data_IF_166835644282
#
_entry.id   IF_166835644282
#
_cell.length_a   1.000
_cell.length_b   1.000
_cell.length_c   1.000
_cell.angle_alpha   90.00
_cell.angle_beta   90.00
_cell.angle_gamma   90.00
#
_symmetry.space_group_name_H-M   'P 1'
#
loop_
_entity.id
_entity.type
_entity.pdbx_description
1 polymer ?
#
# COMPACT_ATOMS: atom_id res chain seq x y z
N UNK A 1 25.19 31.82 -1.43
CA UNK A 1 23.97 31.17 -1.97
C UNK A 1 24.13 30.59 -3.74
N UNK A 2 25.55 30.57 -3.94
CA UNK A 2 25.65 29.35 -4.86
C UNK A 2 26.63 28.13 -4.87
N UNK A 3 26.90 27.67 -3.55
CA UNK A 3 27.74 26.79 -2.88
C UNK A 3 26.49 25.31 -2.96
N UNK A 4 24.76 25.91 -2.54
CA UNK A 4 24.04 25.06 -2.34
C UNK A 4 23.42 24.32 -3.58
N UNK A 5 23.48 24.94 -4.54
CA UNK A 5 22.96 24.98 -6.13
C UNK A 5 24.16 24.03 -6.72
N UNK A 6 24.90 24.23 -6.20
CA UNK A 6 26.14 23.56 -7.05
C UNK A 6 26.52 22.26 -6.03
N UNK A 7 26.10 21.56 -4.80
CA UNK A 7 26.09 20.36 -4.47
C UNK A 7 24.64 19.78 -4.80
N UNK A 8 23.70 20.39 -4.61
CA UNK A 8 22.30 19.67 -5.15
C UNK A 8 22.15 19.52 -6.97
N UNK A 9 23.09 20.11 -7.49
CA UNK A 9 23.28 19.85 -9.33
C UNK A 9 24.18 18.51 -9.34
N UNK A 10 25.48 18.31 -8.59
CA UNK A 10 26.25 17.33 -8.54
C UNK A 10 25.47 16.17 -7.91
N UNK A 11 24.89 16.42 -6.92
CA UNK A 11 23.85 15.27 -6.26
C UNK A 11 22.99 14.47 -7.27
N UNK A 12 22.36 15.42 -7.79
CA UNK A 12 21.50 14.84 -9.31
C UNK A 12 22.16 14.21 -10.48
N UNK A 13 23.82 14.80 -10.57
CA UNK A 13 25.25 13.85 -11.64
C UNK A 13 25.38 12.23 -10.91
N UNK A 14 25.20 12.44 -9.84
CA UNK A 14 25.77 11.21 -8.93
C UNK A 14 24.14 10.24 -8.88
N UNK A 15 22.92 10.81 -9.78
CA UNK A 15 22.21 9.53 -9.45
C UNK A 15 22.39 8.57 -10.39
N UNK A 16 22.65 7.21 -10.25
CA UNK A 16 22.94 6.01 -10.23
C UNK A 16 22.33 5.80 -12.12
N UNK A 17 22.95 6.30 -13.02
CA UNK A 17 22.36 6.23 -14.52
C UNK A 17 22.20 4.53 -15.18
N UNK A 18 23.47 3.94 -14.30
CA UNK A 18 23.57 2.35 -14.73
C UNK A 18 22.67 1.71 -13.72
N UNK A 19 22.04 2.23 -12.41
CA UNK A 19 20.70 1.79 -12.15
C UNK A 19 19.62 1.59 -13.28
N UNK A 20 19.71 2.53 -13.81
CA UNK A 20 18.78 2.30 -15.58
C UNK A 20 19.29 1.67 -16.49
N UNK A 21 20.71 1.14 -16.89
CA UNK A 21 20.95 0.78 -17.58
C UNK A 21 21.52 -1.07 -17.59
N UNK A 22 20.33 -1.73 -16.19
CA UNK A 22 20.09 -2.88 -16.89
C UNK A 22 19.43 -3.05 -18.16
N UNK A 23 19.89 -3.05 -19.45
CA UNK A 23 19.05 -4.04 -20.29
C UNK A 23 18.06 -5.07 -19.38
N UNK A 24 16.65 -4.83 -19.74
CA UNK A 24 16.41 -5.83 -19.35
C UNK A 24 16.58 -6.82 -20.09
N UNK A 25 17.12 -8.29 -19.93
CA UNK A 25 17.55 -9.04 -21.03
C UNK A 25 17.20 -10.15 -21.02
N UNK A 26 15.59 -9.70 -22.11
CA UNK A 26 13.98 -10.22 -22.35
C UNK A 26 14.54 -11.77 -22.48
N UNK A 27 15.65 -12.13 -23.09
CA UNK A 27 16.40 -13.58 -23.32
C UNK A 27 16.57 -14.34 -22.17
N UNK A 28 17.07 -13.72 -21.21
CA UNK A 28 16.71 -14.17 -19.18
C UNK A 28 15.91 -13.94 -18.75
N UNK A 29 15.10 -13.26 -18.84
CA UNK A 29 13.59 -13.04 -17.94
C UNK A 29 12.57 -14.03 -18.02
N UNK A 30 12.76 -14.98 -19.20
CA UNK A 30 11.70 -15.90 -19.43
C UNK A 30 12.31 -17.07 -19.30
N UNK A 31 12.15 -17.58 -17.64
CA UNK A 31 12.41 -19.28 -17.06
C UNK A 31 11.20 -19.80 -17.86
N UNK A 32 11.52 -21.02 -17.77
CA UNK A 32 10.76 -22.21 -18.37
C UNK A 32 9.18 -22.01 -17.68
N UNK A 33 8.31 -21.36 -18.14
CA UNK A 33 6.75 -20.85 -17.39
C UNK A 33 6.33 -19.35 -17.53
N UNK A 34 7.17 -18.50 -17.78
CA UNK A 34 6.62 -17.31 -18.44
C UNK A 34 6.47 -16.16 -16.59
N UNK A 35 7.89 -16.66 -15.55
CA UNK A 35 7.66 -16.02 -14.39
C UNK A 35 8.49 -14.49 -14.72
N UNK A 36 7.95 -13.39 -14.90
CA UNK A 36 8.47 -12.50 -14.49
C UNK A 36 10.04 -12.21 -13.22
N UNK A 37 10.78 -12.94 -13.63
CA UNK A 37 12.37 -11.89 -12.46
C UNK A 37 12.04 -10.48 -12.69
N UNK A 38 11.25 -10.73 -11.63
CA UNK A 38 11.27 -8.70 -11.18
C UNK A 38 12.68 -8.43 -10.24
N UNK A 39 13.47 -7.92 -10.73
CA UNK A 39 14.72 -7.56 -9.39
C UNK A 39 13.99 -7.15 -8.38
N UNK A 40 13.63 -7.97 -7.49
CA UNK A 40 12.53 -7.82 -6.30
C UNK A 40 13.52 -6.78 -5.15
N UNK A 41 15.04 -6.73 -5.03
CA UNK A 41 16.16 -5.75 -4.48
C UNK A 41 15.07 -4.17 -4.11
N UNK A 42 14.67 -3.63 -5.79
CA UNK A 42 14.48 -2.46 -6.18
C UNK A 42 12.70 -1.98 -5.04
N UNK A 43 11.87 -3.00 -5.08
CA UNK A 43 11.07 -2.94 -4.88
C UNK A 43 11.06 -3.02 -3.22
N UNK A 44 11.78 -3.98 -2.51
CA UNK A 44 11.85 -4.21 -1.16
C UNK A 44 13.00 -2.95 -0.43
N UNK A 45 13.57 -2.28 -0.81
CA UNK A 45 13.72 -0.96 -0.64
C UNK A 45 13.21 0.22 -0.92
N UNK A 46 11.86 0.49 -2.51
CA UNK A 46 11.24 1.36 -2.53
C UNK A 46 10.28 1.23 -1.16
N UNK A 47 9.94 0.27 -0.33
CA UNK A 47 8.70 0.16 0.10
C UNK A 47 9.68 0.47 1.73
N UNK A 48 10.63 0.02 1.95
CA UNK A 48 11.23 0.04 3.16
C UNK A 48 11.48 1.97 3.28
N UNK A 49 12.02 2.19 2.33
CA UNK A 49 12.13 3.90 1.99
C UNK A 49 11.04 4.94 2.50
N UNK A 50 9.61 4.26 1.77
CA UNK A 50 8.29 4.56 1.87
C UNK A 50 7.54 4.48 3.85
N UNK A 51 8.54 3.26 4.15
CA UNK A 51 8.01 3.39 5.43
C UNK A 51 8.34 4.85 6.41
N UNK A 52 9.41 5.76 5.57
CA UNK A 52 9.95 6.48 6.34
C UNK A 52 8.98 7.49 6.59
N UNK A 53 7.97 7.72 5.56
CA UNK A 53 7.02 8.61 5.45
C UNK A 53 6.44 8.49 6.37
N UNK A 54 5.15 7.33 7.10
CA UNK A 54 4.96 7.31 8.68
C UNK A 54 5.52 7.60 9.63
N UNK A 55 7.03 6.74 9.83
CA UNK A 55 7.65 7.24 11.05
C UNK A 55 7.82 8.64 10.71
N UNK A 56 8.09 9.72 9.76
CA UNK A 56 8.38 11.13 10.00
C UNK A 56 6.90 11.75 10.25
N UNK A 57 5.85 11.36 10.10
CA UNK A 57 4.75 11.98 10.49
C UNK A 57 4.40 11.74 12.54
N UNK A 58 5.25 10.65 12.60
CA UNK A 58 5.20 10.17 13.98
C UNK A 58 5.63 11.37 14.80
N UNK A 59 7.06 11.48 13.75
CA UNK A 59 8.56 12.31 14.82
C UNK A 59 7.75 13.88 14.72
N UNK A 60 6.47 14.38 13.48
CA UNK A 60 6.44 15.67 13.65
C UNK A 60 5.22 15.58 14.90
N UNK A 61 3.95 14.54 14.77
CA UNK A 61 3.60 14.46 15.90
C UNK A 61 3.99 15.07 17.08
N UNK A 62 5.35 14.09 17.52
CA UNK A 62 5.89 14.35 18.91
C UNK A 62 6.78 15.37 19.15
N UNK A 63 6.75 16.43 18.26
CA UNK A 63 7.88 17.66 17.98
C UNK A 63 6.94 18.61 18.76
N UNK A 64 7.54 19.21 19.40
CA UNK A 64 7.29 20.53 20.40
C UNK A 64 6.56 20.05 21.07
N UNK A 65 5.92 18.78 22.16
CA UNK A 65 5.57 18.19 23.44
C UNK A 65 6.70 18.57 24.16
N UNK A 66 5.89 19.06 25.52
CA UNK A 66 6.78 18.63 26.77
C UNK A 66 7.64 17.18 27.10
N UNK A 67 8.65 16.77 27.11
CA UNK A 67 9.10 15.53 27.29
C UNK A 67 8.46 14.33 28.04
N UNK A 68 7.63 14.80 28.72
CA UNK A 68 6.14 13.95 29.46
C UNK A 68 5.67 13.33 28.80
N UNK A 69 4.71 14.14 27.72
CA UNK A 69 3.63 14.19 26.61
C UNK A 69 4.68 13.73 25.57
N UNK A 70 5.57 13.90 24.78
CA UNK A 70 6.39 13.45 24.24
C UNK A 70 6.72 11.71 23.87
N UNK A 71 7.10 11.59 25.15
CA UNK A 71 7.42 9.60 25.14
C UNK A 71 5.69 8.89 25.22
N UNK A 72 4.56 9.98 25.44
CA UNK A 72 3.32 9.03 25.48
C UNK A 72 2.55 8.82 24.15
N UNK A 73 3.08 9.91 23.29
CA UNK A 73 2.38 10.64 22.01
C UNK A 73 3.59 9.67 21.05
N UNK A 74 5.10 9.22 21.19
CA UNK A 74 5.72 8.63 20.71
C UNK A 74 5.32 7.63 20.45
N UNK A 75 4.92 6.43 21.83
CA UNK A 75 4.65 4.86 22.19
C UNK A 75 3.76 4.80 21.50
N UNK A 76 2.39 5.85 21.83
CA UNK A 76 1.00 5.59 20.81
C UNK A 76 0.99 5.50 19.37
N UNK A 77 1.89 6.67 18.52
CA UNK A 77 2.69 6.53 17.44
C UNK A 77 2.97 5.34 16.99
N UNK A 78 3.88 4.70 17.80
CA UNK A 78 4.51 3.29 17.53
C UNK A 78 3.56 2.47 17.36
N UNK A 79 2.75 2.41 18.37
CA UNK A 79 1.57 1.66 18.68
C UNK A 79 0.87 1.46 17.20
N UNK A 80 0.18 2.62 17.07
CA UNK A 80 -0.63 2.42 15.62
C UNK A 80 -0.06 2.16 14.18
N UNK A 81 1.23 2.64 14.33
CA UNK A 81 1.68 1.85 13.24
C UNK A 81 2.19 0.27 13.43
N UNK A 82 2.31 -0.64 14.42
CA UNK A 82 2.24 -1.34 14.78
C UNK A 82 0.72 -2.17 14.13
N UNK A 83 -0.43 -1.92 14.71
CA UNK A 83 -1.45 -2.04 14.71
C UNK A 83 -2.27 -1.61 13.43
N UNK A 84 -1.55 -0.65 12.74
CA UNK A 84 -2.38 -0.30 11.32
C UNK A 84 -2.01 -1.70 10.03
N UNK A 85 -0.44 -2.01 10.45
CA UNK A 85 0.00 -3.07 9.59
C UNK A 85 -0.28 -4.52 10.11
N UNK A 86 -0.37 -4.50 11.71
CA UNK A 86 -0.90 -5.79 11.73
C UNK A 86 -2.40 -5.88 11.18
N UNK A 87 -3.75 -4.64 10.96
CA UNK A 87 -4.53 -5.27 10.57
C UNK A 87 -4.75 -5.31 9.26
N UNK A 88 -3.62 -4.58 8.43
CA UNK A 88 -3.29 -4.76 6.82
C UNK A 88 -2.85 -5.92 6.53
N UNK A 89 -2.17 -6.37 7.25
CA UNK A 89 -1.32 -8.33 7.08
C UNK A 89 -2.63 -9.46 7.33
N UNK A 90 -3.24 -8.64 8.39
CA UNK A 90 -4.36 -9.92 8.61
C UNK A 90 -5.91 -9.86 7.78
N UNK A 91 -6.26 -8.52 7.19
CA UNK A 91 -7.53 -8.90 6.82
C UNK A 91 -7.51 -7.76 5.75
N UNK A 92 -6.85 -6.70 6.03
CA UNK A 92 -6.59 -5.59 4.92
C UNK A 92 -6.27 -5.89 3.58
N UNK A 93 -4.74 -6.47 3.20
CA UNK A 93 -4.92 -7.00 2.15
C UNK A 93 -6.01 -7.89 1.45
N UNK A 94 -6.40 -8.82 1.86
CA UNK A 94 -7.63 -9.51 1.01
C UNK A 94 -8.83 -8.66 1.25
N UNK A 95 -9.19 -7.73 1.73
CA UNK A 95 -10.36 -6.74 1.29
C UNK A 95 -9.93 -5.74 0.28
N UNK A 96 -8.38 -5.51 0.15
CA UNK A 96 -8.29 -4.88 -0.83
C UNK A 96 -7.37 -5.32 -2.28
N UNK A 97 -6.98 -6.50 -2.51
CA UNK A 97 -6.74 -7.16 -3.68
C UNK A 97 -7.03 -8.46 -3.81
N UNK A 98 -7.82 -9.03 -3.18
CA UNK A 98 -8.75 -10.38 -2.57
C UNK A 98 -9.33 -10.76 -4.39
N UNK A 99 -9.74 -9.83 -4.85
CA UNK A 99 -9.98 -10.06 -6.46
C UNK A 99 -9.33 -9.48 -7.50
N UNK A 100 -7.65 -9.08 -7.35
CA UNK A 100 -6.82 -8.50 -8.07
C UNK A 100 -6.81 -9.60 -9.31
N UNK A 101 -6.53 -10.45 -9.22
CA UNK A 101 -6.23 -11.42 -9.95
C UNK A 101 -7.43 -11.71 -11.24
N UNK A 102 -8.64 -10.99 -10.88
CA UNK A 102 -9.71 -11.29 -11.86
C UNK A 102 -9.86 -10.01 -13.28
N UNK A 103 -8.68 -8.68 -12.53
CA UNK A 103 -8.29 -7.83 -13.49
C UNK A 103 -6.91 -7.78 -14.37
N UNK A 104 -5.88 -8.50 -13.64
CA UNK A 104 -4.45 -8.77 -13.85
C UNK A 104 -4.60 -9.62 -14.04
N UNK A 105 -4.32 -10.89 -15.41
CA UNK A 105 -4.02 -12.42 -15.61
C UNK A 105 -2.94 -13.14 -15.28
N UNK A 106 -2.28 -12.41 -14.60
CA UNK A 106 -0.39 -13.17 -14.05
C UNK A 106 -1.32 -13.90 -13.05
N UNK A 107 0.04 -14.89 -13.92
CA UNK A 107 0.36 -16.28 -13.26
C UNK A 107 0.23 -16.49 -11.57
N UNK A 108 0.81 -15.39 -11.28
CA UNK A 108 0.86 -15.66 -9.34
C UNK A 108 -0.38 -14.76 -8.73
N UNK A 109 -0.97 -14.29 -9.21
CA UNK A 109 -2.15 -13.71 -8.65
C UNK A 109 -3.79 -14.50 -9.23
N UNK A 110 -3.47 -15.69 -9.79
CA UNK A 110 -4.28 -16.32 -9.77
C UNK A 110 -5.57 -16.79 -9.16
N UNK A 111 -5.31 -16.65 -7.55
CA UNK A 111 -5.31 -17.52 -6.53
C UNK A 111 -6.69 -15.99 -6.01
N UNK A 112 -6.07 -14.82 -5.97
CA UNK A 112 -6.52 -13.85 -5.53
C UNK A 112 -7.68 -13.39 -6.66
N UNK A 113 -8.71 -14.16 -6.77
CA UNK A 113 -10.01 -13.73 -7.97
C UNK A 113 -11.25 -13.75 -7.13
N UNK A 114 -11.62 -13.94 -5.97
CA UNK A 114 -12.79 -13.91 -5.34
C UNK A 114 -13.27 -12.33 -4.46
N UNK A 115 -13.94 -11.65 -5.46
CA UNK A 115 -14.18 -10.17 -4.89
C UNK A 115 -15.86 -10.26 -5.04
N UNK A 116 -16.42 -9.73 -4.17
CA UNK A 116 -17.94 -9.56 -3.55
C UNK A 116 -18.37 -8.27 -4.59
N UNK A 117 -19.63 -8.49 -5.18
CA UNK A 117 -19.99 -7.16 -5.81
C UNK A 117 -21.37 -7.62 -5.93
N UNK A 118 -22.20 -5.80 -5.77
CA UNK A 118 -23.63 -6.27 -5.14
C UNK A 118 -24.51 -6.10 -6.87
N UNK A 119 -23.54 -5.86 -7.74
CA UNK A 119 -23.98 -5.67 -9.24
C UNK A 119 -23.77 -6.91 -10.12
N UNK A 120 -24.85 -7.54 -10.72
CA UNK A 120 -24.41 -8.24 -11.74
C UNK A 120 -23.75 -8.08 -12.61
N UNK A 121 -22.77 -8.97 -13.68
CA UNK A 121 -22.09 -8.21 -14.77
C UNK A 121 -22.50 -8.04 -15.94
N UNK A 122 -23.85 -8.38 -15.75
CA UNK A 122 -24.81 -7.93 -16.92
C UNK A 122 -24.83 -5.87 -16.72
N UNK A 123 -24.36 -5.20 -15.55
CA UNK A 123 -24.50 -4.11 -15.70
C UNK A 123 -22.86 -3.71 -15.65
N UNK A 124 -22.01 -4.50 -16.78
CA UNK A 124 -20.86 -4.28 -16.69
C UNK A 124 -19.83 -5.31 -15.54
N UNK A 125 -18.17 -4.85 -16.05
CA UNK A 125 -17.96 -5.57 -15.17
C UNK A 125 -16.78 -5.07 -14.35
N UNK A 126 -16.11 -5.31 -12.99
CA UNK A 126 -15.44 -4.52 -12.47
C UNK A 126 -16.29 -4.14 -11.47
N UNK A 127 -17.47 -4.30 -11.10
CA UNK A 127 -18.17 -3.45 -9.52
C UNK A 127 -18.22 -3.93 -8.21
N UNK A 128 -16.51 -4.95 -8.23
CA UNK A 128 -16.05 -5.33 -6.65
C UNK A 128 -16.35 -4.23 -5.53
N UNK A 129 -16.78 -4.65 -4.69
CA UNK A 129 -16.77 -3.99 -3.21
C UNK A 129 -15.80 -4.01 -2.30
N UNK A 130 -15.18 -5.45 -2.49
CA UNK A 130 -14.53 -5.99 -1.62
C UNK A 130 -13.60 -7.14 -1.68
N UNK A 131 -12.91 -7.51 -1.55
CA UNK A 131 -12.07 -9.06 -1.93
C UNK A 131 -12.11 -9.55 -0.65
N UNK A 132 -12.35 -10.66 -1.33
CA UNK A 132 -12.47 -12.21 -0.14
C UNK A 132 -11.64 -12.76 -0.32
N UNK A 133 -10.34 -13.18 -0.56
CA UNK A 133 -9.25 -14.17 -0.68
C UNK A 133 -8.01 -13.49 -0.46
N UNK A 134 -6.92 -14.02 0.05
CA UNK A 134 -5.54 -14.01 0.76
C UNK A 134 -5.35 -12.96 2.15
N UNK A 135 -6.66 -13.54 2.75
CA UNK A 135 -6.55 -13.69 4.05
C UNK A 135 -5.22 -14.10 5.04
N UNK A 136 -4.73 -13.10 6.50
CA UNK A 136 -3.08 -13.08 6.91
C UNK A 136 -2.20 -13.51 5.50
N UNK A 137 -2.53 -13.42 4.47
CA UNK A 137 -1.59 -13.59 3.76
C UNK A 137 -0.88 -15.08 3.89
N UNK A 138 -1.69 -16.06 3.76
CA UNK A 138 -1.38 -17.23 4.12
C UNK A 138 -2.26 -18.67 3.57
N UNK A 139 -1.70 -19.97 3.40
CA UNK A 139 -1.91 -20.81 2.56
C UNK A 139 -1.11 -21.27 1.57
N UNK A 140 -1.16 -22.40 0.77
CA UNK A 140 -0.29 -22.86 0.05
C UNK A 140 -0.09 -22.23 -1.07
N UNK A 141 -0.74 -21.34 -2.05
CA UNK A 141 -0.47 -21.09 -2.58
C UNK A 141 -0.31 -18.84 -3.13
N UNK A 142 0.27 -18.66 -1.76
CA UNK A 142 0.75 -17.25 -1.65
C UNK A 142 1.91 -16.98 -1.97
N UNK A 143 1.69 -15.79 -3.36
CA UNK A 143 3.17 -16.25 -4.27
C UNK A 143 4.16 -14.74 -4.43
N UNK A 144 4.98 -14.55 -4.86
CA UNK A 144 5.94 -13.71 -4.62
C UNK A 144 5.60 -12.15 -4.61
N UNK A 145 4.78 -12.11 -5.65
CA UNK A 145 4.25 -11.03 -6.22
C UNK A 145 2.91 -10.42 -5.17
N UNK A 146 2.12 -11.43 -4.63
CA UNK A 146 1.20 -11.19 -3.11
C UNK A 146 2.11 -10.47 -2.40
N UNK A 147 3.02 -10.70 -1.94
CA UNK A 147 3.99 -10.01 -0.82
C UNK A 147 4.69 -8.93 -1.47
N UNK A 148 4.52 -9.02 -2.47
CA UNK A 148 5.36 -7.32 -3.33
C UNK A 148 4.24 -6.26 -3.28
N UNK A 149 3.23 -6.80 -3.55
CA UNK A 149 1.65 -5.62 -3.19
C UNK A 149 1.77 -5.80 -1.74
N UNK A 150 1.72 -6.83 -1.32
CA UNK A 150 1.25 -6.58 0.31
C UNK A 150 2.50 -5.28 0.88
N UNK A 151 3.68 -5.52 0.41
CA UNK A 151 5.01 -4.32 0.71
C UNK A 151 4.96 -3.32 0.00
N UNK A 152 4.29 -2.95 -0.96
CA UNK A 152 4.39 -1.81 -2.01
C UNK A 152 3.23 -1.14 -0.91
N UNK A 153 2.36 -1.49 -0.31
CA UNK A 153 0.76 -1.03 -0.06
C UNK A 153 1.21 -0.64 1.24
N UNK A 154 1.59 -1.51 2.19
CA UNK A 154 1.91 -1.59 3.72
C UNK A 154 2.46 -0.01 4.00
N UNK A 155 3.52 0.93 3.57
CA UNK A 155 3.79 2.33 3.98
C UNK A 155 2.70 2.97 3.91
N UNK A 156 1.87 3.24 2.50
CA UNK A 156 0.34 3.79 2.65
C UNK A 156 -0.34 3.64 3.33
N UNK A 157 -1.11 2.32 3.80
CA UNK A 157 -1.85 2.10 4.58
C UNK A 157 -1.52 3.04 6.22
N UNK A 158 -0.21 2.54 6.47
CA UNK A 158 0.23 3.04 7.91
C UNK A 158 0.28 4.48 8.15
N UNK A 159 0.66 5.11 6.85
CA UNK A 159 0.42 6.94 6.80
C UNK A 159 -0.44 7.20 6.97
N UNK A 160 -1.65 6.67 6.30
CA UNK A 160 -3.20 7.01 6.43
C UNK A 160 -3.87 6.64 7.91
N UNK A 161 -3.26 5.45 8.54
CA UNK A 161 -4.00 5.40 9.53
C UNK A 161 -3.20 6.46 11.01
N UNK A 162 -1.85 7.03 10.66
CA UNK A 162 -1.25 7.96 11.63
C UNK A 162 -1.53 8.90 11.22
N UNK A 163 -2.25 9.97 9.95
CA UNK A 163 -2.79 10.63 9.94
C UNK A 163 -3.96 11.38 11.14
N UNK A 164 -4.79 10.86 10.96
CA UNK A 164 -5.71 10.87 12.26
C UNK A 164 -5.54 11.08 13.83
N UNK A 165 -4.42 10.27 13.82
CA UNK A 165 -3.86 9.62 15.37
C UNK A 165 -3.12 10.96 15.87
N UNK A 166 -2.46 11.48 14.86
CA UNK A 166 -1.33 12.45 15.09
C UNK A 166 -2.49 14.06 15.44
N UNK A 167 -3.27 13.74 14.55
CA UNK A 167 -4.71 15.47 14.63
C UNK A 167 -5.28 14.97 15.88
N UNK A 168 -5.81 14.05 16.57
CA UNK A 168 -6.35 13.47 17.55
C UNK A 168 -6.18 13.17 18.92
N UNK A 169 -4.23 13.59 19.11
CA UNK A 169 -3.33 13.50 19.88
C UNK A 169 -3.94 14.30 20.68
N UNK A 170 -4.18 14.30 21.80
CA UNK A 170 -4.40 14.60 23.52
C UNK A 170 -6.39 15.12 23.04
N UNK A 171 -6.80 15.11 22.22
CA UNK A 171 -8.53 15.14 22.16
C UNK A 171 -9.38 14.35 22.17
N UNK A 172 -8.62 12.40 22.20
CA UNK A 172 -9.64 11.56 22.03
C UNK A 172 -8.15 10.54 22.90
N UNK A 173 -9.03 9.67 23.67
CA UNK A 173 -8.04 8.53 24.85
C UNK A 173 -7.40 7.69 24.05
N UNK A 174 -6.36 7.19 24.27
CA UNK A 174 -5.49 6.18 23.95
C UNK A 174 -5.73 4.69 23.10
N UNK A 175 -6.97 4.03 23.69
CA UNK A 175 -7.51 3.24 23.11
C UNK A 175 -8.18 3.44 22.03
N UNK A 176 -9.14 4.76 21.82
CA UNK A 176 -9.82 5.07 20.58
C UNK A 176 -8.35 5.22 19.00
N UNK A 177 -7.78 5.80 19.54
CA UNK A 177 -6.73 5.97 18.41
C UNK A 177 -6.15 4.74 18.00
N UNK A 178 -5.62 3.72 19.06
CA UNK A 178 -5.23 2.45 18.90
C UNK A 178 -6.36 1.60 18.02
N UNK A 179 -7.55 1.88 18.69
CA UNK A 179 -8.95 1.17 17.71
C UNK A 179 -8.91 1.60 16.51
N UNK A 180 -8.88 2.70 16.37
CA UNK A 180 -8.92 3.55 14.63
C UNK A 180 -7.45 3.04 13.95
N UNK A 181 -6.66 2.89 14.79
CA UNK A 181 -5.15 2.69 13.84
C UNK A 181 -5.32 1.45 13.13
N UNK A 182 -5.85 0.49 14.09
CA UNK A 182 -6.49 -1.08 13.42
C UNK A 182 -7.36 -0.66 12.49
N UNK A 183 -8.45 -0.17 12.79
CA UNK A 183 -9.78 -0.16 12.18
C UNK A 183 -9.07 0.21 10.54
N UNK A 184 -8.60 1.33 10.19
CA UNK A 184 -7.99 1.69 9.36
C UNK A 184 -7.15 0.70 8.48
N UNK A 185 -6.12 0.13 9.01
CA UNK A 185 -5.43 -0.52 8.50
C UNK A 185 -6.13 -2.39 8.38
N UNK A 186 -7.33 -2.53 8.74
CA UNK A 186 -8.11 -3.37 8.60
C UNK A 186 -9.14 -3.61 7.65
N UNK A 187 -9.58 -2.61 7.63
CA UNK A 187 -10.95 -2.21 7.15
C UNK A 187 -11.37 -1.04 6.00
N UNK A 188 -11.14 0.11 6.65
CA UNK A 188 -11.57 1.51 6.31
C UNK A 188 -10.56 1.61 4.49
N UNK A 189 -9.40 1.58 5.05
CA UNK A 189 -8.01 2.00 3.71
C UNK A 189 -8.22 0.84 3.23
N UNK A 190 -8.04 -0.31 3.29
CA UNK A 190 -8.05 -1.53 2.10
C UNK A 190 -9.46 -1.18 1.26
N UNK A 191 -10.69 -1.35 1.95
CA UNK A 191 -11.85 -0.77 0.79
C UNK A 191 -11.78 0.21 0.09
N UNK A 192 -11.62 1.27 0.39
CA UNK A 192 -10.80 2.51 -0.31
C UNK A 192 -10.09 2.00 -1.28
N UNK A 193 -8.66 1.71 -0.71
CA UNK A 193 -8.10 0.76 -1.89
C UNK A 193 -8.49 -0.25 -3.16
N UNK A 194 -9.38 -0.94 -2.67
CA UNK A 194 -10.17 -2.13 -3.57
C UNK A 194 -10.66 -1.32 -4.38
N UNK A 195 -11.61 -0.73 -4.12
CA UNK A 195 -12.42 0.58 -4.92
C UNK A 195 -11.74 1.20 -6.43
N UNK A 196 -10.22 1.94 -5.80
CA UNK A 196 -9.94 3.03 -6.53
C UNK A 196 -8.31 1.81 -7.62
N UNK A 197 -8.05 0.91 -6.59
CA UNK A 197 -6.45 0.02 -7.02
C UNK A 197 -6.43 -1.18 -7.11
N UNK A 198 -7.49 -1.78 -6.42
CA UNK A 198 -8.03 -3.11 -6.14
C UNK A 198 -8.94 -3.52 -7.53
N UNK A 199 -8.89 -3.17 -8.46
CA UNK A 199 -10.06 -3.64 -9.75
C UNK A 199 -11.49 -3.39 -9.29
N UNK A 200 -11.72 -2.42 -7.96
CA UNK A 200 -13.36 -2.10 -7.62
C UNK A 200 -13.62 -1.10 -8.48
N UNK A 201 -15.28 -0.93 -8.10
CA UNK A 201 -16.20 0.09 -9.07
C UNK A 201 -15.24 1.02 -9.41
N UNK A 202 -14.71 1.58 -8.44
CA UNK A 202 -14.42 3.64 -9.20
C UNK A 202 -13.34 2.81 -10.51
N UNK A 203 -12.39 2.31 -9.82
CA UNK A 203 -12.01 2.00 -11.17
C UNK A 203 -12.24 1.37 -12.56
N UNK A 204 -13.24 0.59 -12.38
CA UNK A 204 -14.38 0.40 -13.68
C UNK A 204 -15.14 1.54 -14.61
N UNK A 205 -15.53 3.12 -13.56
CA UNK A 205 -15.91 3.62 -14.28
C UNK A 205 -15.83 4.09 -15.84
N UNK A 206 -15.07 4.19 -16.18
CA UNK A 206 -14.38 4.37 -17.40
C UNK A 206 -14.71 4.09 -18.10
N UNK A 207 -14.26 2.44 -18.08
CA UNK A 207 -14.86 1.35 -18.75
C UNK A 207 -16.78 1.19 -19.24
N UNK A 208 -16.90 0.88 -17.64
CA UNK A 208 -18.72 0.90 -18.10
C UNK A 208 -19.50 1.98 -18.53
N UNK A 209 -19.09 3.30 -18.38
CA UNK A 209 -20.17 4.88 -17.85
C UNK A 209 -18.77 5.76 -18.80
N UNK A 210 -18.04 5.39 -19.10
CA UNK A 210 -17.07 6.37 -19.82
C UNK A 210 -16.78 7.79 -18.97
N UNK A 211 -16.55 7.50 -17.94
CA UNK A 211 -16.68 8.56 -16.76
C UNK A 211 -14.76 8.27 -16.01
N UNK A 212 -14.55 9.32 -15.73
CA UNK A 212 -12.88 9.33 -15.53
C UNK A 212 -12.35 7.80 -14.50
N UNK A 213 -10.91 7.62 -14.80
CA UNK A 213 -10.78 6.23 -14.53
C UNK A 213 -10.64 6.41 -12.82
N UNK A 214 -10.91 6.86 -12.10
CA UNK A 214 -11.24 6.77 -10.66
C UNK A 214 -10.36 7.71 -10.37
N UNK A 215 -9.18 7.85 -9.77
CA UNK A 215 -8.12 9.20 -8.93
C UNK A 215 -7.50 9.85 -10.50
N UNK A 216 -7.10 8.48 -11.40
CA UNK A 216 -6.09 9.01 -12.56
C UNK A 216 -7.37 9.28 -13.48
N UNK A 217 -7.36 10.46 -13.64
CA UNK A 217 -7.69 11.22 -14.57
C UNK A 217 -7.05 11.69 -15.91
#
# INVERSE_FOLDING_TARGET
>A
MFLWSFLLSAALWMWPIAAFAQEVNTAGALGEGGSLHVPTFWYLLAAALALLVPAGFVLIGVAGLEAQRAWNAALGGVAAVGLAAFGYWATGFALQFGGIGLVYPQAELRQLVWEWSPLSVEWGIGWGMAGLSGWFLSGPNVTALAYALFLSHLPWVVTAAVLPIVALRGRAPATATLLLALLLGAVIYPLAGNWVQGGGWLSALGRNLSLGHGFVD
#
